data_IF_983751666293
#
_entry.id   IF_983751666293
#
_cell.length_a   1.000
_cell.length_b   1.000
_cell.length_c   1.000
_cell.angle_alpha   90.00
_cell.angle_beta   90.00
_cell.angle_gamma   90.00
#
_symmetry.space_group_name_H-M   'P 1'
#
loop_
_entity.id
_entity.type
_entity.pdbx_description
1 polymer ?
#
# COMPACT_ATOMS: atom_id res chain seq x y z
N UNK A 1 -2.19 -7.77 2.13
CA UNK A 1 -1.22 -7.08 2.70
C UNK A 1 -0.39 -7.38 3.15
N UNK A 2 0.91 -6.77 3.39
CA UNK A 2 2.26 -7.17 4.31
C UNK A 2 1.79 -8.03 5.57
N UNK A 3 2.60 -8.78 6.06
CA UNK A 3 3.01 -8.74 7.56
C UNK A 3 3.77 -8.38 8.12
N UNK A 4 4.42 -8.54 9.33
CA UNK A 4 5.61 -8.10 10.38
C UNK A 4 6.78 -8.69 9.66
N UNK A 5 6.47 -9.32 9.74
CA UNK A 5 7.70 -10.42 8.89
C UNK A 5 8.19 -10.32 7.30
N UNK A 6 7.10 -9.46 6.45
CA UNK A 6 8.12 -9.21 5.29
C UNK A 6 8.39 -7.85 5.42
N UNK A 7 7.86 -7.21 6.33
CA UNK A 7 7.85 -5.52 6.72
C UNK A 7 9.62 -5.44 7.12
N UNK A 8 9.87 -6.58 8.13
CA UNK A 8 11.18 -6.58 8.54
C UNK A 8 11.98 -7.45 7.89
N UNK A 9 12.02 -8.22 6.50
CA UNK A 9 12.93 -8.68 5.61
C UNK A 9 13.60 -7.31 4.66
N UNK A 10 12.04 -6.78 4.23
CA UNK A 10 12.49 -5.59 3.67
C UNK A 10 13.39 -4.18 4.01
N UNK A 11 13.09 -4.03 5.29
CA UNK A 11 14.06 -3.13 5.95
C UNK A 11 15.45 -3.50 5.73
N UNK A 12 15.88 -4.81 5.98
CA UNK A 12 17.35 -5.26 6.09
C UNK A 12 17.88 -4.71 4.98
N UNK A 13 17.46 -4.80 3.62
CA UNK A 13 17.40 -4.67 2.42
C UNK A 13 18.47 -2.80 2.60
N UNK A 14 19.50 -2.85 2.21
CA UNK A 14 20.76 -1.52 2.31
C UNK A 14 19.71 -0.30 2.03
N UNK A 15 18.94 -0.51 0.15
CA UNK A 15 18.70 0.61 -0.31
C UNK A 15 17.13 1.03 0.50
N UNK A 16 16.61 -0.09 0.50
CA UNK A 16 15.39 0.06 1.57
C UNK A 16 15.37 0.84 2.75
N UNK A 17 16.45 0.18 3.35
CA UNK A 17 16.74 0.83 5.08
C UNK A 17 17.40 2.34 4.89
N UNK A 18 18.15 2.45 3.88
CA UNK A 18 18.54 3.78 3.79
C UNK A 18 17.55 5.34 3.46
N UNK A 19 16.69 4.81 2.11
CA UNK A 19 15.72 6.17 2.03
C UNK A 19 14.58 5.87 2.87
N UNK A 20 13.99 4.74 3.56
CA UNK A 20 13.37 4.98 5.02
C UNK A 20 13.73 5.91 6.11
N UNK A 21 15.13 5.52 6.11
CA UNK A 21 15.37 6.40 7.23
C UNK A 21 15.65 7.70 7.13
N UNK A 22 15.83 8.18 6.06
CA UNK A 22 16.02 9.79 5.03
C UNK A 22 14.44 10.37 5.38
N UNK A 23 13.78 9.52 4.59
CA UNK A 23 11.88 10.15 4.33
C UNK A 23 11.70 9.97 5.65
N UNK A 24 12.00 9.45 7.06
CA UNK A 24 11.28 9.21 8.29
C UNK A 24 12.36 10.09 8.95
N UNK A 25 13.12 10.96 8.85
CA UNK A 25 14.01 11.93 9.81
C UNK A 25 13.35 12.73 9.13
N UNK A 26 13.18 12.92 7.48
CA UNK A 26 12.67 14.31 7.11
C UNK A 26 10.77 14.52 7.59
N UNK A 27 10.31 13.27 7.53
CA UNK A 27 9.32 13.43 8.18
C UNK A 27 8.94 14.00 8.97
N UNK A 28 9.46 13.24 10.30
CA UNK A 28 9.78 14.00 11.80
C UNK A 28 9.75 15.17 11.99
N UNK A 29 10.60 15.57 11.30
CA UNK A 29 11.48 17.03 11.72
C UNK A 29 10.31 17.79 11.33
N UNK A 30 9.62 17.89 10.20
CA UNK A 30 8.91 18.72 9.92
C UNK A 30 7.28 18.32 10.18
N UNK A 31 6.50 17.10 10.70
CA UNK A 31 5.30 17.32 10.66
C UNK A 31 5.15 16.63 12.24
N UNK A 32 6.33 15.64 12.98
CA UNK A 32 5.63 15.11 14.37
C UNK A 32 7.28 15.07 15.06
N UNK A 33 8.31 16.23 15.04
CA UNK A 33 9.13 16.12 15.64
C UNK A 33 9.38 15.69 17.34
N UNK A 34 8.28 15.29 17.94
CA UNK A 34 8.01 14.38 19.04
C UNK A 34 7.65 13.30 18.80
N UNK A 35 7.55 12.59 17.77
CA UNK A 35 7.48 11.40 17.05
C UNK A 35 8.21 10.13 17.48
N UNK A 36 8.53 9.32 18.13
CA UNK A 36 9.26 8.35 17.97
C UNK A 36 8.87 6.99 17.51
N UNK A 37 9.45 6.98 16.43
CA UNK A 37 9.03 5.43 15.59
C UNK A 37 10.39 4.77 15.32
N UNK A 38 10.49 3.39 14.94
CA UNK A 38 11.34 2.73 14.37
C UNK A 38 11.10 2.80 12.98
N UNK A 39 12.25 2.24 12.12
CA UNK A 39 12.04 2.42 10.59
C UNK A 39 11.12 1.45 10.33
N UNK A 40 11.12 0.08 10.44
CA UNK A 40 10.28 -0.40 10.13
C UNK A 40 9.02 -0.44 10.25
N UNK A 41 8.49 0.46 11.57
CA UNK A 41 7.13 0.43 11.83
C UNK A 41 6.84 2.08 11.43
N UNK A 42 7.58 2.68 10.40
CA UNK A 42 7.56 3.92 9.29
C UNK A 42 7.67 3.56 8.26
N UNK A 43 8.01 2.31 7.80
CA UNK A 43 8.40 1.94 6.20
C UNK A 43 6.82 0.88 6.53
N UNK A 44 6.02 0.44 7.43
CA UNK A 44 5.11 0.08 7.70
C UNK A 44 3.82 0.95 7.62
N UNK A 45 3.94 2.07 7.79
CA UNK A 45 2.87 3.52 6.88
C UNK A 45 3.42 3.63 5.90
N UNK A 46 4.59 4.14 5.35
CA UNK A 46 4.58 4.43 3.64
C UNK A 46 3.93 3.01 2.68
N UNK A 47 4.37 2.05 3.04
CA UNK A 47 3.74 0.73 2.59
C UNK A 47 2.15 0.98 2.28
N UNK A 48 1.52 1.59 3.09
CA UNK A 48 -0.21 2.05 3.41
C UNK A 48 -0.61 3.09 2.61
N UNK A 49 0.67 3.59 2.26
CA UNK A 49 0.55 5.27 1.46
C UNK A 49 -0.86 5.49 0.51
N UNK A 50 -0.72 3.79 -0.71
CA UNK A 50 -1.78 3.21 -1.65
C UNK A 50 -3.08 3.87 -1.21
N UNK A 51 -3.38 2.53 0.59
CA UNK A 51 -4.83 3.08 1.15
C UNK A 51 -5.05 4.34 1.30
N UNK A 52 -3.91 4.97 2.16
CA UNK A 52 -4.33 6.30 2.48
C UNK A 52 -5.04 7.29 0.99
N UNK A 53 -4.23 7.39 -0.11
CA UNK A 53 -4.68 7.45 -1.03
C UNK A 53 -6.00 7.30 -1.58
N UNK A 54 -6.44 6.70 -1.50
CA UNK A 54 -7.87 5.88 -2.23
C UNK A 54 -8.80 6.02 -1.25
N UNK A 55 -8.47 6.08 0.22
CA UNK A 55 -9.33 7.12 1.59
C UNK A 55 -9.82 8.42 1.25
N UNK A 56 -8.56 9.16 1.08
CA UNK A 56 -8.69 10.41 0.62
C UNK A 56 -9.25 10.88 -0.30
N UNK A 57 -9.32 10.26 -1.51
CA UNK A 57 -9.98 10.34 -2.87
C UNK A 57 -11.81 10.74 -3.09
N UNK A 58 -12.14 10.95 -2.07
CA UNK A 58 -13.65 11.35 -1.60
C UNK A 58 -13.50 12.83 -1.13
N UNK A 59 -11.88 13.33 -0.96
CA UNK A 59 -11.63 14.36 -0.23
C UNK A 59 -11.83 14.21 1.48
N UNK A 60 -11.92 12.93 2.13
CA UNK A 60 -11.72 13.06 3.64
C UNK A 60 -12.12 11.50 3.83
N UNK A 61 -11.51 11.54 5.18
CA UNK A 61 -11.28 9.50 5.31
C UNK A 61 -12.48 9.86 6.56
N UNK A 62 -13.29 8.95 6.98
CA UNK A 62 -14.39 8.21 7.59
C UNK A 62 -13.60 8.10 8.50
N UNK A 63 -14.17 7.79 9.81
CA UNK A 63 -13.83 7.28 11.04
C UNK A 63 -13.63 5.81 10.63
N UNK A 64 -14.41 4.88 10.28
CA UNK A 64 -14.17 3.54 9.88
C UNK A 64 -13.32 3.69 8.91
N UNK A 65 -12.92 4.17 7.98
CA UNK A 65 -11.30 4.13 7.19
C UNK A 65 -10.62 4.16 8.09
N UNK A 66 -10.67 5.09 8.93
CA UNK A 66 -9.41 5.81 9.79
C UNK A 66 -9.18 4.41 11.03
N UNK A 67 -10.56 4.09 11.44
CA UNK A 67 -9.81 2.33 12.00
C UNK A 67 -9.40 1.72 11.00
N UNK A 68 -9.80 1.18 9.73
CA UNK A 68 -9.44 0.04 9.44
C UNK A 68 -7.76 0.47 9.19
N UNK A 69 -7.30 1.72 8.22
CA UNK A 69 -6.01 2.29 8.37
C UNK A 69 -5.16 1.42 9.49
N UNK A 70 -5.70 2.24 10.42
CA UNK A 70 -4.65 2.16 12.18
C UNK A 70 -4.64 0.31 12.07
N UNK A 71 -6.00 -0.49 12.08
CA UNK A 71 -5.94 -1.64 12.15
C UNK A 71 -4.39 -2.39 11.28
N UNK A 72 -4.98 -1.92 10.14
CA UNK A 72 -4.09 -2.24 9.05
C UNK A 72 -2.46 -2.10 9.56
N UNK A 73 -1.79 -0.95 9.35
CA UNK A 73 -0.40 -0.94 10.03
C UNK A 73 -0.30 -1.22 11.20
N UNK A 74 -0.93 -1.52 12.22
CA UNK A 74 -0.72 -2.17 13.68
C UNK A 74 -0.33 -3.90 13.27
N UNK A 75 -0.65 -4.15 12.38
CA UNK A 75 -0.07 -5.88 11.81
C UNK A 75 0.84 -5.78 10.84
N UNK A 76 1.44 -4.98 10.50
CA UNK A 76 2.58 -4.57 9.67
C UNK A 76 3.35 -4.17 11.36
N UNK A 77 3.15 -3.40 11.88
CA UNK A 77 4.44 -2.68 12.80
C UNK A 77 4.89 -4.21 13.80
N UNK A 78 5.67 -3.93 14.18
CA UNK A 78 6.39 -4.38 15.57
C UNK A 78 5.39 -4.87 16.34
N UNK A 79 4.44 -3.90 16.82
CA UNK A 79 3.17 -4.57 18.07
C UNK A 79 4.39 -4.05 19.61
N UNK A 80 3.96 -4.91 20.64
CA UNK A 80 4.22 -4.79 21.90
C UNK A 80 3.90 -3.13 22.47
N UNK A 81 3.02 -2.40 22.35
CA UNK A 81 2.56 -0.86 22.69
C UNK A 81 1.11 -1.12 23.73
N UNK A 82 1.12 -1.88 24.37
CA UNK A 82 -0.21 -2.34 25.70
C UNK A 82 -0.07 -1.58 26.52
N UNK A 83 0.95 -0.45 27.03
CA UNK A 83 1.39 0.36 28.07
C UNK A 83 1.36 1.82 27.36
N UNK A 84 1.92 2.19 25.81
CA UNK A 84 2.42 3.41 25.24
C UNK A 84 1.30 3.88 24.39
N UNK A 85 1.29 5.45 24.57
CA UNK A 85 0.67 5.53 23.36
C UNK A 85 1.39 4.91 21.62
N UNK A 86 0.15 4.14 21.12
CA UNK A 86 1.00 3.51 19.76
C UNK A 86 1.34 4.46 18.79
N UNK A 87 3.02 4.62 18.41
CA UNK A 87 3.29 5.40 17.57
C UNK A 87 3.11 5.37 16.07
N UNK A 88 2.65 4.31 15.55
CA UNK A 88 2.75 3.93 14.47
C UNK A 88 0.67 4.71 14.20
N UNK A 89 -0.43 4.55 15.05
CA UNK A 89 -1.52 5.26 14.92
C UNK A 89 -1.28 6.46 15.16
N UNK A 90 -0.31 7.30 16.01
CA UNK A 90 -0.16 8.87 16.31
C UNK A 90 0.30 9.28 14.63
N UNK A 91 1.54 8.28 14.29
CA UNK A 91 2.02 8.73 13.17
C UNK A 91 1.02 8.63 11.72
N UNK A 92 0.05 7.70 11.81
CA UNK A 92 -1.34 7.65 10.76
C UNK A 92 -2.02 8.92 10.54
N UNK A 93 -2.02 9.85 11.91
CA UNK A 93 -2.90 11.06 11.75
C UNK A 93 -2.16 12.12 11.22
N UNK A 94 -0.69 12.07 11.22
CA UNK A 94 0.09 12.90 10.18
C UNK A 94 0.23 12.66 8.90
N UNK A 95 0.36 11.73 8.63
CA UNK A 95 0.38 10.80 7.26
C UNK A 95 -1.09 11.49 6.79
N UNK A 96 -2.27 11.51 7.33
CA UNK A 96 -3.78 11.70 6.55
C UNK A 96 -3.89 12.87 6.50
N UNK A 97 -3.20 14.60 7.33
CA UNK A 97 -3.27 15.42 7.54
C UNK A 97 -2.68 15.97 6.28
N UNK A 98 -1.30 15.61 5.96
CA UNK A 98 -0.39 16.12 5.59
C UNK A 98 -0.25 15.42 3.97
N UNK A 99 -1.04 14.41 3.49
CA UNK A 99 -0.72 13.33 2.58
C UNK A 99 -0.05 13.95 1.58
N UNK A 100 -1.29 15.00 1.00
CA UNK A 100 -0.76 15.24 -0.65
C UNK A 100 0.94 15.86 -0.51
N UNK A 101 1.17 16.01 0.55
CA UNK A 101 2.75 16.74 0.86
C UNK A 101 3.83 15.39 0.52
N UNK A 102 3.28 14.37 0.86
CA UNK A 102 4.45 12.93 1.11
C UNK A 102 3.59 11.93 0.20
N UNK A 103 2.98 12.26 -0.13
CA UNK A 103 2.27 11.32 -1.34
C UNK A 103 3.40 10.71 -2.43
N UNK A 104 3.64 11.89 -3.19
CA UNK A 104 5.02 11.35 -3.96
C UNK A 104 5.98 11.05 -3.48
N UNK A 105 6.82 11.10 -2.41
CA UNK A 105 7.58 10.98 -1.83
C UNK A 105 7.63 9.31 -1.13
N UNK A 106 6.12 9.36 -0.85
CA UNK A 106 6.17 7.70 0.16
C UNK A 106 5.68 6.88 -1.60
N UNK A 107 5.32 7.30 -2.58
CA UNK A 107 5.36 6.58 -3.63
C UNK A 107 6.61 6.01 -4.18
N UNK A 108 7.31 7.03 -4.30
CA UNK A 108 9.39 6.63 -4.61
C UNK A 108 10.06 5.95 -3.75
N UNK A 109 9.27 6.04 -2.36
CA UNK A 109 9.61 4.64 -1.64
C UNK A 109 9.32 3.15 -1.80
N UNK A 110 8.12 2.72 -2.00
CA UNK A 110 7.32 1.54 -2.63
C UNK A 110 7.55 1.42 -3.77
N UNK A 111 7.96 2.18 -5.08
CA UNK A 111 8.54 2.04 -6.10
C UNK A 111 10.07 0.84 -5.57
N UNK A 112 10.89 1.91 -4.78
CA UNK A 112 12.10 1.12 -4.54
C UNK A 112 11.97 0.18 -4.09
N UNK A 113 10.73 0.06 -3.07
CA UNK A 113 10.36 -1.40 -2.24
C UNK A 113 10.58 -2.35 -3.41
N UNK A 114 9.26 -2.48 -4.49
CA UNK A 114 9.33 -3.25 -5.78
C UNK A 114 10.22 -3.29 -6.48
N UNK A 115 11.24 -2.36 -6.85
CA UNK A 115 12.38 -2.75 -7.40
C UNK A 115 13.50 -3.18 -6.81
N UNK A 116 13.30 -3.35 -5.87
CA UNK A 116 14.51 -4.26 -4.62
C UNK A 116 14.06 -5.38 -4.46
N UNK A 117 12.66 -5.92 -4.94
CA UNK A 117 11.91 -7.11 -4.51
C UNK A 117 11.29 -8.11 -5.44
N UNK A 118 11.16 -7.65 -6.88
CA UNK A 118 10.62 -7.98 -8.12
C UNK A 118 11.29 -7.53 -9.29
N UNK A 119 11.44 -8.34 -10.04
CA UNK A 119 11.71 -8.02 -11.04
C UNK A 119 10.65 -8.16 -12.18
N UNK A 120 10.32 -6.90 -12.48
CA UNK A 120 9.26 -5.87 -13.12
C UNK A 120 8.99 -6.47 -14.49
N UNK A 121 9.81 -7.28 -15.43
CA UNK A 121 9.74 -7.93 -16.45
C UNK A 121 8.65 -8.91 -16.34
N UNK A 122 8.81 -9.86 -15.38
CA UNK A 122 8.05 -10.55 -14.50
C UNK A 122 6.55 -10.51 -15.00
N UNK A 123 6.13 -9.41 -14.65
CA UNK A 123 4.80 -9.04 -14.64
C UNK A 123 4.30 -8.38 -15.62
N UNK A 124 4.87 -8.58 -17.14
CA UNK A 124 4.88 -8.11 -18.27
C UNK A 124 4.40 -9.40 -19.04
N UNK A 125 5.06 -10.47 -18.78
CA UNK A 125 5.41 -12.16 -19.69
C UNK A 125 3.57 -13.13 -19.25
N UNK A 126 2.54 -12.22 -18.49
CA UNK A 126 1.58 -12.67 -18.32
C UNK A 126 0.82 -12.55 -19.22
N UNK A 127 0.32 -13.97 -20.14
CA UNK A 127 -0.31 -14.35 -21.04
C UNK A 127 -1.92 -14.18 -20.75
N UNK A 128 -2.39 -13.16 -20.45
CA UNK A 128 -3.82 -12.75 -20.17
C UNK A 128 -4.88 -12.72 -21.14
N UNK A 129 -5.50 -14.56 -20.89
CA UNK A 129 -6.57 -15.19 -21.78
C UNK A 129 -7.35 -14.29 -21.36
N UNK A 130 -8.36 -13.69 -21.66
CA UNK A 130 -9.53 -13.52 -21.38
C UNK A 130 -10.62 -14.88 -21.02
N UNK A 131 -10.89 -14.56 -19.63
CA UNK A 131 -12.36 -15.73 -19.53
C UNK A 131 -13.39 -15.43 -19.58
N UNK A 132 -13.45 -14.02 -19.65
CA UNK A 132 -15.15 -13.47 -19.59
C UNK A 132 -15.48 -13.34 -18.48
N UNK A 133 -14.47 -13.26 -17.35
CA UNK A 133 -14.88 -13.00 -15.65
C UNK A 133 -13.87 -12.29 -15.36
N UNK A 134 -14.09 -11.42 -14.73
CA UNK A 134 -13.07 -10.13 -14.06
C UNK A 134 -12.38 -11.05 -13.12
N UNK A 135 -13.06 -11.76 -11.89
CA UNK A 135 -12.64 -12.46 -10.60
C UNK A 135 -11.90 -13.20 -11.40
N UNK A 136 -12.47 -14.39 -11.96
CA UNK A 136 -11.28 -15.70 -13.12
C UNK A 136 -9.90 -14.98 -13.35
N UNK A 137 -10.59 -14.50 -13.93
CA UNK A 137 -9.09 -13.22 -14.87
C UNK A 137 -7.77 -12.63 -14.22
N UNK A 138 -8.48 -11.93 -12.98
CA UNK A 138 -7.72 -11.46 -11.84
C UNK A 138 -7.09 -12.88 -10.81
N UNK A 139 -7.84 -14.10 -10.51
CA UNK A 139 -7.25 -14.96 -9.77
C UNK A 139 -6.20 -15.99 -10.81
N UNK A 140 -6.99 -15.94 -11.86
CA UNK A 140 -5.08 -16.68 -12.74
C UNK A 140 -4.24 -15.74 -12.93
N UNK A 141 -4.28 -14.67 -13.11
CA UNK A 141 -2.95 -13.33 -13.23
C UNK A 141 -2.16 -14.18 -11.75
N UNK A 142 -3.18 -13.85 -10.52
CA UNK A 142 -2.20 -13.99 -9.46
C UNK A 142 -1.39 -15.42 -9.12
N UNK A 143 -1.95 -16.60 -9.90
CA UNK A 143 -1.12 -17.53 -9.72
C UNK A 143 0.32 -17.50 -10.08
N UNK A 144 0.34 -16.42 -11.32
CA UNK A 144 1.70 -16.26 -12.47
C UNK A 144 2.55 -15.00 -11.98
N UNK A 145 2.18 -14.17 -10.75
CA UNK A 145 2.86 -13.17 -10.43
C UNK A 145 3.84 -13.75 -9.26
N UNK A 146 4.69 -13.42 -8.63
CA UNK A 146 5.70 -13.24 -7.99
C UNK A 146 4.55 -13.45 -6.64
N UNK A 147 4.58 -13.38 -5.20
CA UNK A 147 4.17 -13.66 -4.14
C UNK A 147 4.02 -11.73 -3.65
N UNK A 148 4.99 -11.38 -3.19
CA UNK A 148 5.66 -10.39 -2.63
C UNK A 148 4.54 -9.24 -3.43
N UNK A 149 4.01 -9.49 -4.94
CA UNK A 149 3.36 -8.40 -6.07
C UNK A 149 1.93 -8.45 -5.47
N UNK A 150 1.35 -9.55 -5.03
CA UNK A 150 -0.12 -9.23 -4.58
C UNK A 150 0.33 -8.76 -3.27
N UNK A 151 1.16 -8.88 -2.20
CA UNK A 151 1.31 -7.88 -1.15
C UNK A 151 0.96 -6.04 -1.60
N UNK A 152 1.71 -5.66 -2.45
CA UNK A 152 1.89 -4.65 -3.34
C UNK A 152 0.26 -3.91 -3.73
N UNK A 153 -0.68 -5.06 -4.43
CA UNK A 153 -1.96 -4.89 -4.79
C UNK A 153 -2.92 -4.64 -3.43
N UNK A 154 -2.30 -5.64 -3.00
CA UNK A 154 -3.62 -5.88 -1.39
C UNK A 154 -3.57 -4.48 -0.37
N UNK A 155 -2.43 -3.31 -0.60
CA UNK A 155 -2.00 -2.26 0.08
C UNK A 155 -3.47 -1.08 -0.95
N UNK A 156 -3.66 -1.14 -1.73
CA UNK A 156 -4.60 -0.18 -2.38
C UNK A 156 -5.99 -0.79 -2.20
N UNK A 157 -6.14 -1.78 -1.45
CA UNK A 157 -7.65 -2.34 -1.11
C UNK A 157 -8.05 -2.01 0.85
N UNK A 158 -8.58 -0.80 0.96
CA UNK A 158 -9.22 -1.15 2.71
C UNK A 158 -9.75 -2.11 3.20
N UNK A 159 -9.46 -3.58 2.64
CA UNK A 159 -10.19 -4.79 3.45
C UNK A 159 -8.86 -5.51 4.12
N UNK A 160 -9.25 -5.33 5.65
CA UNK A 160 -8.16 -6.62 6.34
C UNK A 160 -8.24 -7.99 6.00
N UNK A 161 -9.73 -8.75 5.98
CA UNK A 161 -9.98 -9.62 6.20
C UNK A 161 -10.23 -10.71 4.66
N UNK A 162 -10.91 -9.45 3.63
CA UNK A 162 -10.88 -10.46 2.36
C UNK A 162 -10.36 -11.04 1.75
N UNK A 163 -10.55 -11.88 0.79
CA UNK A 163 -9.65 -12.28 -0.16
C UNK A 163 -9.36 -10.93 -1.38
N UNK A 164 -7.85 -10.80 -1.81
CA UNK A 164 -8.02 -10.26 -2.59
C UNK A 164 -8.55 -9.94 -3.73
N UNK A 165 -8.99 -11.49 -4.01
CA UNK A 165 -9.80 -11.56 -5.33
C UNK A 165 -11.11 -11.76 -4.95
N UNK A 166 -11.90 -10.58 -4.74
CA UNK A 166 -13.19 -10.11 -4.69
C UNK A 166 -14.27 -9.09 -5.34
N UNK A 167 -15.40 -9.34 -5.91
CA UNK A 167 -16.14 -7.94 -6.60
C UNK A 167 -15.99 -7.00 -5.22
N UNK A 168 -15.81 -6.07 -5.69
CA UNK A 168 -15.90 -4.43 -4.95
C UNK A 168 -16.67 -3.47 -5.67
N UNK A 169 -17.73 -3.06 -4.84
CA UNK A 169 -17.85 -1.66 -5.25
C UNK A 169 -17.48 -0.61 -4.23
N UNK A 170 -16.83 0.32 -6.01
CA UNK A 170 -16.20 1.57 -5.56
C UNK A 170 -16.92 2.81 -6.06
N UNK A 171 -16.54 3.91 -5.69
CA UNK A 171 -16.84 5.34 -6.37
C UNK A 171 -16.35 5.45 -7.41
N UNK A 172 -16.36 5.85 -8.42
CA UNK A 172 -15.88 6.72 -9.31
C UNK A 172 -14.26 7.45 -9.22
N UNK A 173 -14.34 8.23 -8.03
CA UNK A 173 -13.72 9.18 -7.45
C UNK A 173 -12.29 7.68 -7.32
N UNK A 174 -12.42 7.09 -6.14
CA UNK A 174 -11.87 5.99 -6.03
C UNK A 174 -11.28 5.28 -6.57
N UNK A 175 -12.01 4.87 -7.35
CA UNK A 175 -11.14 4.11 -9.22
C UNK A 175 -10.19 4.83 -9.70
N UNK A 176 -10.59 6.19 -10.27
CA UNK A 176 -9.91 6.99 -10.38
C UNK A 176 -8.34 7.41 -10.15
N UNK A 177 -8.84 7.26 -8.73
CA UNK A 177 -7.44 7.20 -7.67
C UNK A 177 -6.54 6.09 -7.76
N UNK A 178 -7.23 4.84 -7.41
CA UNK A 178 -6.41 3.67 -7.74
C UNK A 178 -5.47 3.83 -9.27
N UNK A 179 -6.39 3.99 -9.84
CA UNK A 179 -5.44 3.88 -11.49
C UNK A 179 -4.53 5.22 -11.38
N UNK A 180 -4.54 5.99 -10.99
CA UNK A 180 -3.33 7.35 -10.86
C UNK A 180 -2.35 6.59 -9.74
N UNK A 181 -2.50 5.93 -8.96
CA UNK A 181 -1.60 4.92 -8.13
C UNK A 181 -0.87 4.05 -8.94
N UNK A 182 -1.60 3.34 -9.42
CA UNK A 182 -1.09 2.20 -10.36
C UNK A 182 0.06 2.86 -11.28
N UNK A 183 0.00 4.14 -12.11
CA UNK A 183 0.56 5.00 -12.62
C UNK A 183 1.50 5.33 -12.00
N UNK A 184 1.36 6.18 -11.04
CA UNK A 184 2.93 6.79 -10.12
C UNK A 184 3.65 5.16 -9.61
N UNK A 185 3.05 4.11 -9.53
CA UNK A 185 3.49 2.95 -8.92
C UNK A 185 4.58 2.20 -10.10
N UNK A 186 4.16 2.37 -11.51
CA UNK A 186 4.59 2.08 -13.10
C UNK A 186 4.36 0.36 -13.00
N UNK A 187 2.72 0.39 -12.97
CA UNK A 187 2.20 -0.88 -13.18
C UNK A 187 0.68 -0.57 -13.80
N UNK A 188 0.70 -0.07 -13.86
CA UNK A 188 -0.75 0.65 -14.70
C UNK A 188 -0.56 -0.36 -15.98
N UNK A 189 0.24 -0.51 -16.62
CA UNK A 189 0.53 -1.19 -17.96
C UNK A 189 0.28 -2.93 -17.93
N UNK A 190 0.42 -3.51 -16.52
CA UNK A 190 1.00 -4.56 -16.25
C UNK A 190 -0.52 -5.79 -16.45
N UNK A 191 -0.66 -6.57 -17.14
CA UNK A 191 -1.88 -7.06 -17.14
C UNK A 191 -2.83 -7.59 -16.14
N UNK A 192 -2.00 -7.97 -14.88
CA UNK A 192 -2.47 -8.34 -13.46
C UNK A 192 -2.84 -6.85 -13.17
N UNK A 193 -2.53 -5.86 -12.85
CA UNK A 193 -2.87 -4.74 -12.34
C UNK A 193 -4.45 -4.51 -13.47
N UNK A 194 -4.19 -4.58 -14.79
CA UNK A 194 -5.41 -4.44 -15.68
C UNK A 194 -6.61 -5.44 -15.22
N UNK A 195 -6.38 -6.68 -14.65
CA UNK A 195 -7.38 -7.84 -14.54
C UNK A 195 -7.86 -7.45 -12.80
N UNK A 196 -6.94 -6.68 -11.97
CA UNK A 196 -6.92 -6.44 -10.84
C UNK A 196 -8.40 -5.12 -10.79
N UNK A 197 -8.02 -4.24 -11.71
CA UNK A 197 -9.22 -2.51 -12.18
C UNK A 197 -10.32 -3.26 -12.30
N UNK A 198 -10.42 -4.70 -13.10
CA UNK A 198 -11.43 -5.41 -13.60
C UNK A 198 -12.30 -6.14 -12.31
N UNK A 199 -11.96 -5.97 -11.52
CA UNK A 199 -12.76 -6.74 -10.38
C UNK A 199 -13.86 -5.57 -9.51
N UNK A 200 -13.28 -4.50 -10.06
CA UNK A 200 -14.16 -2.74 -9.23
C UNK A 200 -15.58 -2.91 -10.02
N UNK A 201 -16.65 -2.64 -9.31
CA UNK A 201 -17.73 -2.39 -9.75
C UNK A 201 -17.45 -0.79 -9.47
N UNK A 202 -17.48 -0.08 -10.38
CA UNK A 202 -17.80 1.34 -10.58
C UNK A 202 -19.37 1.53 -10.44
N UNK A 203 -19.18 2.80 -9.25
CA UNK A 203 -21.10 3.18 -9.06
C UNK A 203 -20.84 5.13 -9.50
#
# INVERSE_FOLDING_TARGET
MFSENEIATMIEIPAIQEVTATVKNDFINQEANFLEISDHDFLSLIMLSPAVGVALANGSISLFEELALNKMARKMSKGGYFLKMDPVAHAMKFVIKNFQKWEPIFFDVVVKCMDSTIDRKVLMEIDGQDLGDPIKDFARDLMTVPYIFVRFLSTMVLNDESDIVEHRSISKVEFEKIQDIGAKLDIHETPVFKSFCGTFEVK
#
